data_IF_591904112209
#
_entry.id   IF_591904112209
#
_cell.length_a   1.000
_cell.length_b   1.000
_cell.length_c   1.000
_cell.angle_alpha   90.00
_cell.angle_beta   90.00
_cell.angle_gamma   90.00
#
_symmetry.space_group_name_H-M   'P 1'
#
loop_
_entity.id
_entity.type
_entity.pdbx_description
1 polymer ?
#
# COMPACT_ATOMS: atom_id res chain seq x y z
N UNK A 1 -12.67 -16.13 -4.66
CA UNK A 1 -11.26 -15.80 -4.20
C UNK A 1 -9.94 -16.90 -4.62
N UNK A 2 -9.15 -16.94 -5.09
CA UNK A 2 -8.06 -17.82 -5.54
C UNK A 2 -7.02 -17.32 -4.37
N UNK A 3 -6.67 -17.81 -3.41
CA UNK A 3 -4.89 -18.01 -2.82
C UNK A 3 -3.73 -18.55 -3.86
N UNK A 4 -3.09 -17.62 -3.76
CA UNK A 4 -1.71 -17.96 -4.32
C UNK A 4 -1.12 -19.49 -3.74
N UNK A 5 -0.88 -20.65 -4.50
CA UNK A 5 -0.23 -21.69 -4.16
C UNK A 5 -1.68 -22.74 -3.59
N UNK A 6 -2.70 -22.28 -3.49
CA UNK A 6 -3.60 -22.64 -2.94
C UNK A 6 -3.81 -22.61 -1.21
N UNK A 7 -2.60 -21.81 -0.48
CA UNK A 7 -2.36 -21.78 0.54
C UNK A 7 -3.56 -21.84 1.66
N UNK A 8 -4.67 -21.50 1.76
CA UNK A 8 -5.67 -21.24 2.33
C UNK A 8 -6.45 -22.67 2.50
N UNK A 9 -6.63 -23.56 0.97
CA UNK A 9 -7.50 -24.86 1.22
C UNK A 9 -6.03 -25.93 1.58
N UNK A 10 -5.34 -25.54 1.43
CA UNK A 10 -3.81 -26.68 1.84
C UNK A 10 -3.55 -26.56 3.82
N UNK A 11 -3.84 -25.57 4.07
CA UNK A 11 -4.26 -25.45 5.37
C UNK A 11 -5.54 -26.15 6.48
N UNK A 12 -6.06 -26.58 5.41
CA UNK A 12 -7.41 -26.58 6.03
C UNK A 12 -8.46 -25.78 5.49
N UNK A 13 -8.36 -25.08 4.95
CA UNK A 13 -9.67 -24.17 4.28
C UNK A 13 -9.76 -22.63 5.15
N UNK A 14 -11.08 -22.35 4.96
CA UNK A 14 -10.83 -20.67 5.41
C UNK A 14 -11.25 -20.42 6.91
N UNK A 15 -11.65 -21.54 7.59
CA UNK A 15 -12.05 -21.75 8.79
C UNK A 15 -10.38 -21.89 9.80
N UNK A 16 -9.93 -22.61 8.98
CA UNK A 16 -8.29 -23.04 9.86
C UNK A 16 -7.47 -21.61 9.91
N UNK A 17 -7.80 -21.14 8.49
CA UNK A 17 -6.92 -19.60 8.11
C UNK A 17 -7.41 -18.44 9.27
N UNK A 18 -8.57 -18.43 9.52
CA UNK A 18 -9.23 -17.70 10.17
C UNK A 18 -8.77 -18.15 11.97
N UNK A 19 -8.92 -19.06 12.48
CA UNK A 19 -8.12 -19.32 13.65
C UNK A 19 -6.87 -18.91 13.59
N UNK A 20 -5.77 -19.37 12.41
CA UNK A 20 -4.58 -18.62 12.41
C UNK A 20 -4.20 -17.51 12.96
N UNK A 21 -4.97 -16.59 11.53
CA UNK A 21 -5.23 -14.90 12.40
C UNK A 21 -5.88 -14.79 13.36
N UNK A 22 -6.58 -15.39 14.17
CA UNK A 22 -6.86 -15.13 15.35
C UNK A 22 -5.69 -15.72 16.42
N UNK A 23 -4.78 -16.70 16.32
CA UNK A 23 -3.46 -16.65 17.13
C UNK A 23 -2.63 -16.23 16.44
N UNK A 24 -2.65 -14.92 15.60
CA UNK A 24 -1.48 -14.33 15.13
C UNK A 24 -2.11 -12.86 15.81
N UNK A 25 -3.03 -12.50 15.90
CA UNK A 25 -3.80 -11.62 16.64
C UNK A 25 -3.23 -11.56 18.11
N UNK A 26 -3.69 -12.63 18.67
CA UNK A 26 -3.10 -12.87 20.16
C UNK A 26 -1.45 -13.13 20.40
N UNK A 27 -0.97 -12.87 19.51
CA UNK A 27 0.51 -12.70 20.00
C UNK A 27 0.81 -11.78 19.32
N UNK A 28 0.29 -10.80 18.45
CA UNK A 28 0.66 -9.10 18.40
C UNK A 28 0.32 -8.58 19.71
N UNK A 29 -0.87 -8.59 20.35
CA UNK A 29 -1.62 -8.31 21.44
C UNK A 29 -0.83 -8.56 22.91
N UNK A 30 -0.14 -9.55 22.76
CA UNK A 30 0.90 -9.84 23.78
C UNK A 30 2.32 -9.26 23.79
N UNK A 31 2.56 -8.87 22.49
CA UNK A 31 3.96 -8.52 22.59
C UNK A 31 4.09 -7.21 23.08
N UNK A 32 4.91 -6.78 23.43
CA UNK A 32 5.46 -5.31 24.43
C UNK A 32 5.25 -4.33 23.02
N UNK A 33 6.90 -5.03 21.94
CA UNK A 33 7.05 -4.55 21.34
C UNK A 33 6.08 -3.69 20.32
N UNK A 34 4.95 -4.15 20.29
CA UNK A 34 3.67 -4.24 19.27
C UNK A 34 2.79 -3.02 19.90
N UNK A 35 2.32 -3.28 21.18
CA UNK A 35 1.80 -2.30 21.90
C UNK A 35 1.36 -1.10 21.98
N UNK A 36 2.19 -0.42 21.78
CA UNK A 36 1.95 0.98 21.46
C UNK A 36 1.26 0.82 20.46
N UNK A 37 1.35 0.48 19.58
CA UNK A 37 0.40 0.75 17.73
C UNK A 37 -0.92 0.17 18.17
N UNK A 38 -0.96 -0.97 19.13
CA UNK A 38 -2.57 -1.98 19.01
C UNK A 38 -3.02 -1.75 19.92
N UNK A 39 -2.51 -0.79 20.93
CA UNK A 39 -2.94 -0.70 22.48
C UNK A 39 -4.75 -0.81 22.65
N UNK A 40 -5.28 0.90 21.74
CA UNK A 40 -6.60 0.81 21.75
C UNK A 40 -6.96 0.20 20.88
N UNK A 41 -7.23 -1.03 19.89
CA UNK A 41 -7.41 -1.43 18.90
C UNK A 41 -8.22 -2.31 19.42
N UNK A 42 -9.44 -2.44 19.42
CA UNK A 42 -10.46 -3.53 19.83
C UNK A 42 -10.18 -5.35 19.13
N UNK A 43 -9.96 -5.84 19.55
CA UNK A 43 -9.39 -7.60 19.21
C UNK A 43 -10.10 -8.04 17.63
N UNK A 44 -11.33 -7.32 17.49
CA UNK A 44 -11.83 -7.98 16.57
C UNK A 44 -11.38 -6.88 15.23
N UNK A 45 -11.58 -5.92 15.57
CA UNK A 45 -10.79 -4.69 14.56
C UNK A 45 -9.57 -5.18 14.26
N UNK A 46 -8.78 -5.33 14.76
CA UNK A 46 -7.24 -6.10 15.28
C UNK A 46 -7.38 -7.37 13.89
N UNK A 47 -8.31 -8.46 14.09
CA UNK A 47 -8.52 -9.33 13.44
C UNK A 47 -8.70 -8.86 11.77
N UNK A 48 -9.54 -8.12 11.86
CA UNK A 48 -9.45 -7.70 10.46
C UNK A 48 -8.85 -6.89 9.73
N UNK A 49 -8.03 -5.97 10.24
CA UNK A 49 -6.83 -5.49 9.95
C UNK A 49 -5.65 -6.32 9.36
N UNK A 50 -5.83 -7.51 10.44
CA UNK A 50 -5.11 -8.45 9.97
C UNK A 50 -5.20 -9.16 8.92
N UNK A 51 -6.41 -9.26 8.75
CA UNK A 51 -7.01 -10.01 7.56
C UNK A 51 -6.98 -9.58 6.59
N UNK A 52 -6.91 -8.52 6.02
CA UNK A 52 -6.80 -7.59 5.42
C UNK A 52 -5.51 -7.57 4.62
N UNK A 53 -4.48 -7.12 5.66
CA UNK A 53 -2.97 -7.20 5.61
C UNK A 53 -2.77 -8.60 4.64
N UNK A 54 -3.22 -9.48 4.74
CA UNK A 54 -2.38 -11.08 4.94
C UNK A 54 -3.22 -11.21 3.69
N UNK A 55 -4.25 -11.07 3.35
CA UNK A 55 -5.26 -11.08 1.93
C UNK A 55 -4.27 -10.51 0.97
N UNK A 56 -4.03 -9.60 1.65
CA UNK A 56 -2.83 -8.72 0.52
C UNK A 56 -1.73 -9.54 -0.37
N UNK A 57 -0.90 -10.55 0.94
CA UNK A 57 -0.02 -11.30 0.86
C UNK A 57 -0.17 -11.87 -0.30
N UNK A 58 -1.44 -12.51 0.26
CA UNK A 58 -1.31 -14.08 -0.05
C UNK A 58 -2.77 -14.51 -1.46
N UNK A 59 -3.56 -13.87 -1.50
CA UNK A 59 -4.85 -13.55 -2.67
C UNK A 59 -3.79 -13.18 -4.15
N UNK A 60 -3.95 -14.59 -5.25
CA UNK A 60 -3.67 -14.03 -6.06
C UNK A 60 -4.71 -13.36 -6.91
N UNK A 61 -4.72 -12.09 -7.44
CA UNK A 61 -5.73 -11.08 -7.65
C UNK A 61 -4.88 -10.25 -9.06
N UNK A 62 -6.24 -10.10 -9.41
CA UNK A 62 -5.74 -9.57 -11.10
C UNK A 62 -5.07 -7.54 -10.53
N UNK A 63 -3.86 -7.42 -11.44
CA UNK A 63 -3.32 -6.72 -11.14
C UNK A 63 -3.99 -5.34 -10.48
N UNK A 64 -4.74 -5.16 -10.78
CA UNK A 64 -5.87 -3.56 -11.31
C UNK A 64 -6.70 -3.73 -9.35
N UNK A 65 -6.98 -5.37 -9.13
CA UNK A 65 -7.53 -5.50 -8.07
C UNK A 65 -6.45 -5.11 -6.86
N UNK A 66 -5.62 -5.58 -6.77
CA UNK A 66 -4.26 -6.11 -5.62
C UNK A 66 -3.54 -4.43 -5.52
N UNK A 67 -4.01 -3.53 -6.68
CA UNK A 67 -3.86 -2.00 -6.42
C UNK A 67 -4.62 -1.39 -5.87
N UNK A 68 -5.83 -1.89 -5.58
CA UNK A 68 -6.91 -1.04 -4.66
C UNK A 68 -6.94 -1.48 -3.32
N UNK A 69 -6.59 -3.08 -3.57
CA UNK A 69 -6.23 -3.78 -2.03
C UNK A 69 -4.81 -3.20 -1.49
N UNK A 70 -4.12 -3.32 -2.07
CA UNK A 70 -2.98 -2.10 -1.39
C UNK A 70 -3.20 -0.65 -0.85
N UNK A 71 -3.79 -0.03 -1.90
CA UNK A 71 -4.06 1.59 -1.76
C UNK A 71 -4.90 1.51 -0.15
N UNK A 72 -6.31 0.39 -0.20
CA UNK A 72 -6.58 0.26 1.44
C UNK A 72 -6.02 0.22 2.61
N UNK A 73 -5.10 -0.85 1.93
CA UNK A 73 -3.86 -1.11 2.92
C UNK A 73 -3.65 -0.15 3.65
N UNK A 74 -2.52 0.77 2.57
CA UNK A 74 -2.04 2.17 2.70
C UNK A 74 -2.72 3.09 3.62
N UNK A 75 -4.00 2.47 3.58
CA UNK A 75 -4.64 3.90 4.44
C UNK A 75 -5.32 2.88 5.32
N UNK A 76 -5.30 1.97 5.92
CA UNK A 76 -5.85 1.50 6.80
C UNK A 76 -4.67 1.45 7.84
N UNK A 77 -3.33 0.90 7.42
CA UNK A 77 -2.08 1.38 8.38
C UNK A 77 -1.17 3.02 8.27
N UNK A 78 -2.17 4.10 7.97
CA UNK A 78 -1.24 5.47 7.53
C UNK A 78 -0.96 5.60 9.00
N UNK A 79 -1.92 5.47 9.67
CA UNK A 79 -1.99 5.83 11.46
C UNK A 79 -0.62 5.57 12.42
N UNK A 80 -0.57 3.89 11.76
CA UNK A 80 -0.15 3.34 12.89
C UNK A 80 1.39 3.31 12.11
N UNK A 81 1.90 3.52 11.10
CA UNK A 81 3.23 3.96 10.20
C UNK A 81 3.61 5.59 10.76
N UNK A 82 2.82 6.56 10.89
CA UNK A 82 3.02 8.15 11.57
C UNK A 82 3.18 7.59 12.71
N UNK A 83 2.76 6.71 13.68
CA UNK A 83 3.63 6.42 14.92
C UNK A 83 4.23 5.73 15.02
N UNK A 84 5.12 5.64 14.16
CA UNK A 84 6.27 4.67 13.90
C UNK A 84 6.87 3.55 13.55
N UNK A 85 5.52 2.74 13.04
CA UNK A 85 5.47 1.22 12.56
C UNK A 85 6.43 1.54 11.16
N UNK A 86 7.28 0.39 11.38
CA UNK A 86 8.70 0.50 10.77
C UNK A 86 8.85 -1.39 10.12
N UNK A 87 10.24 -1.44 9.72
CA UNK A 87 10.29 -2.59 9.54
C UNK A 87 10.93 -3.41 10.57
N UNK A 88 11.46 -2.65 11.48
CA UNK A 88 11.69 -3.94 12.94
C UNK A 88 10.58 -4.28 12.89
N UNK A 89 9.24 -3.65 13.44
CA UNK A 89 7.81 -4.07 13.21
C UNK A 89 7.48 -5.01 12.36
N UNK A 90 7.61 -4.80 11.31
CA UNK A 90 7.21 -5.72 10.27
C UNK A 90 8.26 -7.46 10.45
N UNK A 91 9.41 -7.08 11.04
CA UNK A 91 9.60 -8.42 11.36
C UNK A 91 9.61 -9.43 12.64
N UNK A 92 8.63 -8.81 13.80
CA UNK A 92 8.19 -9.29 14.86
C UNK A 92 6.60 -9.34 14.28
N UNK A 93 6.09 -8.73 13.58
CA UNK A 93 4.61 -9.09 12.96
C UNK A 93 4.69 -10.71 12.04
N UNK A 94 5.93 -10.65 11.73
CA UNK A 94 6.39 -11.75 10.82
C UNK A 94 6.43 -12.97 11.82
N UNK A 95 7.16 -12.66 12.99
CA UNK A 95 7.56 -14.11 13.18
C UNK A 95 6.14 -14.18 14.17
N UNK A 96 5.56 -13.80 14.70
CA UNK A 96 4.31 -13.89 15.41
C UNK A 96 2.74 -14.81 14.30
N UNK A 97 3.29 -14.33 13.29
CA UNK A 97 2.51 -15.12 11.46
C UNK A 97 2.77 -16.27 11.64
N UNK A 98 4.07 -16.34 11.55
CA UNK A 98 4.84 -17.41 11.08
C UNK A 98 4.79 -18.73 12.87
N UNK A 99 4.52 -18.19 13.87
CA UNK A 99 4.46 -18.59 15.65
C UNK A 99 3.22 -19.44 15.39
N UNK A 100 2.29 -18.63 14.99
CA UNK A 100 0.77 -18.76 14.88
C UNK A 100 0.43 -19.89 14.08
N UNK A 101 1.57 -20.06 12.86
CA UNK A 101 1.21 -21.13 11.71
C UNK A 101 1.55 -22.36 12.87
N UNK A 102 2.27 -22.43 13.22
CA UNK A 102 3.48 -23.73 13.93
C UNK A 102 2.43 -23.89 15.13
N UNK A 103 1.73 -23.19 15.82
CA UNK A 103 0.95 -23.57 17.24
C UNK A 103 -0.19 -24.21 16.43
N UNK A 104 -0.76 -23.95 14.95
CA UNK A 104 -2.22 -24.65 14.56
C UNK A 104 -1.05 -25.94 13.64
N UNK A 105 -0.21 -26.27 13.86
CA UNK A 105 0.44 -27.03 13.47
C UNK A 105 0.49 -27.20 11.79
N UNK A 106 0.94 -26.58 11.32
CA UNK A 106 1.03 -26.31 9.80
C UNK A 106 2.34 -26.74 9.58
N UNK A 107 1.95 -27.83 8.29
CA UNK A 107 3.38 -28.17 8.20
C UNK A 107 4.19 -27.19 7.06
N UNK A 108 5.99 -27.31 7.80
CA UNK A 108 6.89 -26.13 7.77
C UNK A 108 7.03 -26.06 5.76
N UNK A 109 6.60 -27.13 5.00
CA UNK A 109 7.06 -26.88 3.71
C UNK A 109 5.80 -25.41 3.61
N UNK A 110 4.41 -25.58 3.76
CA UNK A 110 3.30 -24.34 3.84
C UNK A 110 3.81 -23.29 4.82
N UNK A 111 4.98 -23.43 5.24
CA UNK A 111 4.98 -22.02 6.64
C UNK A 111 5.73 -21.02 5.81
N UNK A 112 6.88 -22.02 5.01
CA UNK A 112 7.88 -21.53 4.07
C UNK A 112 7.30 -20.68 2.71
N UNK A 113 6.15 -20.96 2.20
CA UNK A 113 5.25 -20.51 1.44
C UNK A 113 4.88 -18.94 2.20
N UNK A 114 4.24 -19.36 3.32
CA UNK A 114 3.24 -18.37 4.11
C UNK A 114 4.50 -16.85 4.06
N UNK A 115 5.73 -17.12 4.40
CA UNK A 115 7.02 -16.32 4.81
C UNK A 115 7.21 -15.23 3.27
N UNK A 116 7.35 -16.50 2.38
CA UNK A 116 7.51 -15.88 1.08
C UNK A 116 6.49 -14.87 0.79
N UNK A 117 5.47 -15.11 0.92
CA UNK A 117 4.36 -14.22 0.39
C UNK A 117 4.37 -12.92 1.12
N UNK A 118 4.25 -13.38 2.85
CA UNK A 118 4.75 -12.41 3.65
C UNK A 118 5.48 -11.37 3.50
N UNK A 119 6.91 -11.39 3.21
CA UNK A 119 7.64 -10.77 2.73
C UNK A 119 7.55 -9.87 1.72
N UNK A 120 6.93 -10.40 0.99
CA UNK A 120 5.78 -9.55 -0.44
C UNK A 120 5.83 -8.14 -0.11
N UNK A 121 5.55 -7.96 1.29
CA UNK A 121 4.68 -6.45 2.45
C UNK A 121 5.49 -5.57 2.54
N UNK A 122 7.09 -6.38 2.70
CA UNK A 122 7.60 -5.76 3.51
C UNK A 122 7.90 -3.86 2.99
N UNK A 123 7.80 -4.08 1.79
CA UNK A 123 8.42 -2.62 1.53
C UNK A 123 7.39 -1.64 1.49
N UNK A 124 6.21 -1.78 1.84
CA UNK A 124 5.06 -0.82 2.86
C UNK A 124 5.81 -0.10 4.13
N UNK A 125 6.49 -0.91 4.72
CA UNK A 125 7.31 -0.87 6.08
C UNK A 125 8.27 0.27 5.86
N UNK A 126 9.06 0.36 4.66
CA UNK A 126 10.39 0.85 3.97
C UNK A 126 9.91 2.77 3.70
N UNK A 127 8.71 2.63 2.97
CA UNK A 127 8.30 3.87 2.54
C UNK A 127 7.77 4.93 3.38
N UNK A 128 7.69 4.37 4.45
CA UNK A 128 6.63 5.43 5.67
C UNK A 128 7.66 6.36 6.45
N UNK A 129 9.15 6.17 6.24
CA UNK A 129 10.33 6.87 7.23
C UNK A 129 9.56 8.56 7.14
N UNK A 130 9.35 9.26 8.76
CA UNK A 130 8.73 10.35 8.74
C UNK A 130 9.86 11.74 7.88
N UNK A 131 10.83 11.29 7.40
CA UNK A 131 11.95 12.21 6.56
C UNK A 131 11.03 12.75 5.03
N UNK A 132 10.50 11.58 4.59
CA UNK A 132 9.72 11.82 3.56
C UNK A 132 8.71 12.58 2.88
N UNK A 133 8.28 13.05 4.01
CA UNK A 133 7.00 14.16 3.49
C UNK A 133 7.49 15.23 3.12
N UNK A 134 8.92 15.40 3.84
CA UNK A 134 9.48 16.88 3.32
C UNK A 134 10.00 16.62 2.12
N UNK A 135 9.84 15.53 1.16
CA UNK A 135 10.23 15.32 -0.28
C UNK A 135 9.22 15.68 -1.06
N UNK A 136 8.15 14.88 -0.33
CA UNK A 136 6.76 15.04 -0.85
C UNK A 136 6.12 16.29 -0.98
N UNK A 137 6.06 17.26 -0.02
CA UNK A 137 6.07 18.68 -0.02
C UNK A 137 6.41 19.50 -0.56
N UNK A 138 8.47 19.72 -0.82
CA UNK A 138 8.72 19.88 -1.74
C UNK A 138 8.61 19.77 -3.06
N UNK A 139 8.33 18.55 -3.50
CA UNK A 139 7.91 17.93 -4.95
C UNK A 139 6.40 18.70 -5.38
N UNK A 140 5.35 18.67 -5.16
CA UNK A 140 4.07 19.21 -4.85
C UNK A 140 4.28 20.90 -4.81
N UNK A 141 4.86 21.34 -4.00
CA UNK A 141 5.40 22.91 -3.97
C UNK A 141 6.18 23.03 -5.42
N UNK A 142 7.18 22.66 -5.71
CA UNK A 142 7.75 22.73 -7.22
C UNK A 142 6.98 22.81 -8.42
N UNK A 143 6.24 21.56 -8.24
CA UNK A 143 5.33 21.29 -9.06
C UNK A 143 4.30 22.38 -9.60
N UNK A 144 3.71 23.04 -8.46
CA UNK A 144 2.93 24.18 -8.25
C UNK A 144 3.79 25.48 -8.67
N UNK A 145 4.96 25.62 -8.45
CA UNK A 145 5.91 27.00 -9.27
C UNK A 145 6.13 27.07 -10.46
N UNK A 146 6.67 25.78 -11.00
CA UNK A 146 6.80 25.47 -12.57
C UNK A 146 5.27 25.32 -13.16
N UNK A 147 4.25 24.76 -13.04
CA UNK A 147 2.70 25.34 -13.67
C UNK A 147 3.01 26.90 -13.48
N UNK A 148 2.73 27.69 -12.41
CA UNK A 148 2.57 28.89 -12.40
C UNK A 148 3.60 29.95 -13.48
N UNK A 149 4.75 29.27 -13.99
CA UNK A 149 5.59 30.15 -14.85
C UNK A 149 5.26 29.49 -16.21
N UNK A 150 4.52 28.65 -16.49
CA UNK A 150 4.11 28.48 -17.78
C UNK A 150 3.42 29.06 -18.37
N UNK A 151 2.09 29.79 -17.37
CA UNK A 151 1.04 29.87 -17.67
C UNK A 151 1.32 31.58 -17.90
N UNK A 152 2.54 32.07 -17.41
CA UNK A 152 2.53 33.69 -18.21
C UNK A 152 3.45 33.95 -18.93
N UNK A 153 4.13 32.50 -19.37
CA UNK A 153 4.84 32.99 -21.03
C UNK A 153 4.48 32.42 -22.10
N UNK A 154 2.95 31.92 -22.15
CA UNK A 154 1.80 31.82 -22.90
C UNK A 154 0.93 33.19 -23.28
N UNK A 155 1.00 33.98 -22.55
CA UNK A 155 0.56 35.54 -23.09
C UNK A 155 0.73 36.25 -23.63
N UNK A 156 1.95 36.18 -24.68
CA UNK A 156 2.21 37.11 -25.01
C UNK A 156 2.88 36.85 -26.77
N UNK A 157 1.80 36.67 -27.52
CA UNK A 157 1.89 36.43 -29.28
C UNK A 157 0.68 37.64 -29.66
N UNK A 158 0.75 38.95 -29.61
CA UNK A 158 0.14 40.03 -30.63
C UNK A 158 0.94 40.25 -31.58
N UNK A 159 0.29 39.36 -32.98
CA UNK A 159 0.64 39.33 -34.21
C UNK A 159 0.12 40.51 -34.99
N UNK A 160 0.56 41.38 -34.86
CA UNK A 160 -0.24 43.02 -35.98
C UNK A 160 0.81 42.40 -37.40
N UNK A 161 0.22 42.71 -38.06
CA UNK A 161 0.54 42.69 -40.16
C UNK A 161 -0.85 42.47 -40.93
N UNK A 162 -1.21 44.01 -41.11
CA UNK A 162 -1.15 45.01 -42.40
C UNK A 162 -0.65 43.97 -43.41
N UNK A 163 -1.45 44.38 -44.55
CA UNK A 163 -1.06 43.79 -45.87
C UNK A 163 -2.07 44.29 -46.91
N UNK A 164 -3.01 45.08 -47.23
CA UNK A 164 -4.32 45.86 -47.92
C UNK A 164 -3.03 45.61 -49.54
N UNK A 165 -3.74 45.42 -50.20
CA UNK A 165 -3.32 46.22 -52.24
C UNK A 165 -4.09 45.91 -53.08
N UNK A 166 -4.69 46.23 -53.88
CA UNK A 166 -5.70 45.89 -54.75
C UNK A 166 -5.95 45.75 -56.36
N UNK A 167 -6.78 45.72 -57.04
CA UNK A 167 -7.08 45.78 -58.51
C UNK A 167 -7.16 45.34 -59.55
N UNK A 168 -8.25 45.13 -60.58
CA UNK A 168 -7.44 45.25 -61.61
C UNK A 168 -8.44 44.13 -62.65
N UNK A 169 -9.80 44.29 -63.19
CA UNK A 169 -10.07 43.79 -64.26
C UNK A 169 -9.50 43.23 -65.55
N UNK A 170 -10.46 42.52 -66.60
CA UNK A 170 -10.98 42.82 -67.74
C UNK A 170 -12.24 41.72 -68.34
N UNK A 171 -12.79 41.48 -68.97
CA UNK A 171 -13.57 41.51 -70.21
C UNK A 171 -12.55 40.09 -71.03
N UNK A 172 -13.57 39.18 -71.33
CA UNK A 172 -14.17 39.61 -72.35
C UNK A 172 -15.45 37.94 -72.31
#
# INVERSE_FOLDING_TARGET
MNYKDNLVEKVGGQSQFDFIVIKYCEHITADQSLKLFFKDMEHDSLIELQKEFLSAALLDLPSHITEVAMGRLVVNYQDLWESGLNERHFDTLKAHFIESLRDCWVEENLITLFDQHFDSLRPLFHEVSPNKKQIQEQVVSLHHHISSIAQRSAGGTRTNRLGRIPNGNART
#
